data_IF_068707466356
#
_entry.id   IF_068707466356
#
_cell.length_a   1.000
_cell.length_b   1.000
_cell.length_c   1.000
_cell.angle_alpha   90.00
_cell.angle_beta   90.00
_cell.angle_gamma   90.00
#
_symmetry.space_group_name_H-M   'P 1'
#
loop_
_entity.id
_entity.type
_entity.pdbx_description
1 polymer ?
#
# COMPACT_ATOMS: atom_id res chain seq x y z
N UNK A 1 -17.12 6.74 -3.42
CA UNK A 1 -16.33 8.57 -2.13
C UNK A 1 -16.92 9.78 -2.92
N UNK A 2 -17.37 10.83 -2.18
CA UNK A 2 -17.86 12.02 -3.03
C UNK A 2 -16.95 13.03 -2.71
N UNK A 3 -15.44 12.85 -2.77
CA UNK A 3 -14.45 13.39 -2.59
C UNK A 3 -13.26 13.21 -3.66
N UNK A 4 -14.05 12.34 -4.73
CA UNK A 4 -12.82 12.19 -5.77
C UNK A 4 -13.04 13.38 -6.77
N UNK A 5 -12.22 13.25 -7.33
CA UNK A 5 -11.80 14.56 -8.54
C UNK A 5 -10.29 14.66 -8.92
N UNK A 6 -10.21 15.75 -9.57
CA UNK A 6 -8.92 16.02 -10.34
C UNK A 6 -7.81 15.36 -9.61
N UNK A 7 -8.01 16.26 -8.51
CA UNK A 7 -6.31 15.85 -7.63
C UNK A 7 -6.87 14.68 -6.27
N UNK A 8 -7.81 14.03 -6.16
CA UNK A 8 -8.19 13.32 -5.43
C UNK A 8 -8.93 11.57 -5.87
N UNK A 9 -7.90 10.58 -5.76
CA UNK A 9 -7.80 9.67 -6.22
C UNK A 9 -8.77 8.47 -4.75
N UNK A 10 -9.64 7.74 -5.26
CA UNK A 10 -9.84 6.94 -4.15
C UNK A 10 -9.96 5.56 -4.53
N UNK A 11 -9.35 4.33 -3.86
CA UNK A 11 -9.68 2.85 -4.57
C UNK A 11 -8.56 2.25 -5.89
N UNK A 12 -8.41 3.17 -6.05
CA UNK A 12 -7.35 3.04 -7.91
C UNK A 12 -5.95 4.00 -7.23
N UNK A 13 -5.28 3.84 -7.70
CA UNK A 13 -3.77 4.09 -7.48
C UNK A 13 -3.13 5.24 -8.22
N UNK A 14 -2.21 6.15 -7.97
CA UNK A 14 -1.53 7.26 -9.05
C UNK A 14 -0.76 6.66 -9.76
N UNK A 15 -0.06 7.91 -10.62
CA UNK A 15 0.71 7.31 -11.64
C UNK A 15 2.31 6.88 -10.88
N UNK A 16 2.87 6.81 -9.64
CA UNK A 16 3.71 6.39 -9.18
C UNK A 16 3.47 4.47 -8.55
N UNK A 17 2.31 4.44 -8.28
CA UNK A 17 1.95 3.15 -7.24
C UNK A 17 1.74 2.06 -9.19
N UNK A 18 1.14 2.77 -10.48
CA UNK A 18 0.88 1.87 -11.04
C UNK A 18 2.26 1.92 -11.31
N UNK A 19 2.99 2.72 -12.03
CA UNK A 19 4.30 2.08 -12.58
C UNK A 19 5.48 1.58 -11.98
N UNK A 20 5.88 2.49 -10.52
CA UNK A 20 6.96 1.70 -9.90
C UNK A 20 6.98 0.53 -8.73
N UNK A 21 5.16 0.61 -8.45
CA UNK A 21 4.87 -0.62 -7.77
C UNK A 21 4.10 -1.92 -8.39
N UNK A 22 3.74 -1.54 -9.26
CA UNK A 22 2.53 -2.76 -10.16
C UNK A 22 1.09 -2.68 -9.53
N UNK A 23 0.97 -1.89 -9.15
CA UNK A 23 0.09 -1.51 -7.84
C UNK A 23 -1.37 -1.02 -8.11
N UNK A 24 -2.61 -1.10 -8.74
CA UNK A 24 -3.50 -0.77 -9.37
C UNK A 24 -4.82 -0.55 -8.42
N UNK A 25 -5.24 -1.89 -8.06
CA UNK A 25 -6.12 -1.77 -7.32
C UNK A 25 -6.07 -1.38 -5.46
N UNK A 26 -6.17 -0.34 -5.52
CA UNK A 26 -6.01 -0.15 -3.81
C UNK A 26 -7.00 -0.04 -3.39
N UNK A 27 -7.97 -1.09 -2.99
CA UNK A 27 -8.80 -1.15 -2.18
C UNK A 27 -8.99 -2.37 -1.89
N UNK A 28 -9.47 -2.97 -0.80
CA UNK A 28 -9.74 -4.48 -0.30
C UNK A 28 -10.96 -4.62 0.65
N UNK A 29 -11.82 -6.03 0.59
CA UNK A 29 -12.62 -6.12 1.09
C UNK A 29 -12.33 -7.25 2.42
N UNK A 30 -12.80 -7.18 3.29
CA UNK A 30 -12.85 -8.14 4.58
C UNK A 30 -13.61 -9.04 4.22
N UNK A 31 -13.06 -10.48 5.02
CA UNK A 31 -14.05 -11.52 5.02
C UNK A 31 -15.76 -11.77 4.83
N UNK A 32 -16.23 -10.67 5.94
CA UNK A 32 -17.01 -10.56 6.39
C UNK A 32 -18.45 -10.06 4.99
N UNK A 33 -17.82 -9.14 3.87
CA UNK A 33 -17.49 -8.20 3.08
C UNK A 33 -18.43 -7.61 3.51
N UNK A 34 -18.46 -6.93 4.78
CA UNK A 34 -19.06 -5.54 5.77
C UNK A 34 -18.02 -4.24 5.76
N UNK A 35 -17.03 -4.62 5.75
CA UNK A 35 -16.28 -3.44 5.51
C UNK A 35 -15.21 -3.70 4.38
N UNK A 36 -15.02 -2.10 3.33
CA UNK A 36 -14.01 -2.41 2.47
C UNK A 36 -13.03 -1.32 3.18
N UNK A 37 -11.79 -1.60 2.94
CA UNK A 37 -10.88 -0.58 2.96
C UNK A 37 -9.99 -0.09 1.78
N UNK A 38 -9.41 0.94 1.69
CA UNK A 38 -9.21 1.52 0.30
C UNK A 38 -7.83 2.62 0.76
N UNK A 39 -7.20 3.18 -0.19
CA UNK A 39 -6.04 4.00 -0.27
C UNK A 39 -7.05 5.39 -0.82
N UNK A 40 -6.80 6.66 -0.36
CA UNK A 40 -6.99 8.13 -0.90
C UNK A 40 -5.52 8.90 -1.04
N UNK A 41 -5.50 9.30 -2.54
CA UNK A 41 -4.13 9.85 -2.69
C UNK A 41 -4.96 11.08 -3.05
N UNK A 42 -3.64 12.16 -2.28
CA UNK A 42 -3.74 13.37 -2.80
C UNK A 42 -3.28 13.57 -3.65
N UNK A 43 -3.10 14.02 -4.50
CA UNK A 43 -2.24 14.60 -5.50
C UNK A 43 -1.80 16.13 -5.97
N UNK A 44 -2.74 16.82 -4.80
CA UNK A 44 -2.56 18.58 -5.09
C UNK A 44 -1.11 18.97 -5.04
N UNK A 45 -0.46 18.43 -4.86
CA UNK A 45 1.16 18.96 -4.50
C UNK A 45 2.20 18.22 -5.33
N UNK A 46 1.30 17.34 -6.19
CA UNK A 46 2.09 16.37 -6.89
C UNK A 46 2.20 17.30 -8.46
N UNK A 47 3.29 17.48 -8.74
CA UNK A 47 3.97 18.21 -10.76
C UNK A 47 3.14 17.96 -11.51
N UNK A 48 2.82 18.61 -12.40
CA UNK A 48 2.00 18.21 -13.54
C UNK A 48 3.51 17.75 -14.92
N UNK A 49 3.18 17.12 -15.60
CA UNK A 49 4.03 16.75 -16.62
C UNK A 49 2.95 16.87 -17.88
N UNK A 50 3.95 16.98 -18.46
CA UNK A 50 3.40 17.53 -20.42
C UNK A 50 4.01 17.12 -21.20
N UNK A 51 2.83 16.16 -22.28
CA UNK A 51 3.50 15.69 -23.50
C UNK A 51 3.04 16.06 -24.47
N UNK A 52 3.34 16.02 -25.37
CA UNK A 52 2.51 16.77 -26.72
C UNK A 52 2.38 15.31 -27.94
N UNK A 53 0.84 15.34 -27.53
CA UNK A 53 0.06 14.23 -28.53
C UNK A 53 0.30 14.14 -30.03
N UNK A 54 0.83 13.63 -30.94
CA UNK A 54 0.28 13.43 -32.42
C UNK A 54 -0.79 12.50 -32.68
N UNK A 55 -2.08 13.28 -32.71
CA UNK A 55 -3.43 12.85 -33.01
C UNK A 55 -3.62 12.78 -34.16
N UNK A 56 -4.84 12.46 -34.73
CA UNK A 56 -5.47 12.32 -36.10
C UNK A 56 -5.65 13.45 -36.78
N UNK A 57 -5.63 14.95 -35.86
CA UNK A 57 -5.58 16.59 -35.75
C UNK A 57 -4.36 16.65 -36.81
N UNK A 58 -4.37 18.14 -37.44
CA UNK A 58 -3.48 18.87 -38.42
C UNK A 58 -2.67 19.49 -37.39
N UNK A 59 -2.55 19.84 -35.78
CA UNK A 59 -1.89 19.83 -34.79
C UNK A 59 -1.58 18.76 -33.63
N UNK A 60 -0.80 18.98 -32.93
CA UNK A 60 -0.68 17.78 -31.53
C UNK A 60 -1.18 18.68 -30.26
N UNK A 61 -1.67 17.84 -29.82
CA UNK A 61 -2.32 18.69 -28.31
C UNK A 61 -2.26 18.14 -26.97
N UNK A 62 -1.25 18.97 -25.88
CA UNK A 62 -0.80 18.90 -24.88
C UNK A 62 -1.82 17.39 -23.84
N UNK A 63 -0.87 16.66 -23.75
CA UNK A 63 -1.69 15.90 -22.41
C UNK A 63 -1.10 16.41 -21.11
N UNK A 64 -1.80 16.64 -20.15
CA UNK A 64 -1.36 16.34 -19.40
C UNK A 64 -2.02 15.73 -18.17
N UNK A 65 -0.89 15.31 -16.99
CA UNK A 65 -1.24 13.97 -16.09
C UNK A 65 -0.36 14.57 -14.51
N UNK A 66 -0.50 13.98 -13.74
CA UNK A 66 0.16 14.31 -12.41
C UNK A 66 1.82 13.28 -12.31
N UNK A 67 2.43 14.05 -12.52
CA UNK A 67 3.68 12.74 -12.36
C UNK A 67 5.12 13.64 -11.90
N UNK A 68 5.68 13.23 -10.53
CA UNK A 68 6.75 13.49 -9.90
C UNK A 68 8.01 12.95 -10.80
N UNK A 69 8.67 14.10 -10.97
CA UNK A 69 10.05 13.73 -10.88
C UNK A 69 11.23 13.34 -9.66
N UNK A 70 12.12 12.88 -9.79
CA UNK A 70 12.97 12.50 -8.95
C UNK A 70 13.39 14.03 -7.62
N UNK A 71 13.12 13.66 -6.41
CA UNK A 71 13.03 14.63 -5.62
C UNK A 71 11.97 15.46 -5.71
N UNK A 72 10.81 15.59 -6.27
CA UNK A 72 9.32 15.90 -6.06
C UNK A 72 8.32 15.43 -5.33
N UNK A 73 7.72 16.06 -4.86
CA UNK A 73 6.98 15.36 -3.97
C UNK A 73 5.58 14.52 -4.60
N UNK A 74 5.53 13.24 -3.63
CA UNK A 74 4.33 12.15 -4.26
C UNK A 74 3.01 12.78 -3.72
N UNK A 75 2.31 12.09 -3.89
CA UNK A 75 1.15 12.10 -2.86
C UNK A 75 1.10 11.31 -1.37
N UNK A 76 0.03 12.46 -1.12
CA UNK A 76 0.18 12.61 0.57
C UNK A 76 -1.15 10.91 0.75
N UNK A 77 -0.98 10.22 1.00
CA UNK A 77 -1.60 8.66 1.12
C UNK A 77 -2.43 8.25 2.21
N UNK A 78 -3.37 8.67 2.38
CA UNK A 78 -4.43 7.97 3.53
C UNK A 78 -5.13 6.56 3.79
N UNK A 79 -4.68 5.75 4.65
CA UNK A 79 -6.37 4.28 4.79
C UNK A 79 -7.07 5.02 5.26
N UNK A 80 -8.38 4.51 4.88
CA UNK A 80 -9.64 4.36 4.97
C UNK A 80 -10.66 2.95 5.20
N UNK A 81 -11.62 2.86 6.09
CA UNK A 81 -12.02 1.87 6.14
C UNK A 81 -13.64 2.87 5.95
N UNK A 82 -14.77 1.87 5.29
CA UNK A 82 -15.89 2.44 5.48
C UNK A 82 -16.41 0.52 5.76
N UNK A 83 -17.60 0.83 6.79
CA UNK A 83 -18.66 -0.05 6.76
C UNK A 83 -19.88 -0.10 6.07
N UNK A 84 -20.34 -1.30 5.28
CA UNK A 84 -21.45 -0.83 4.36
C UNK A 84 -22.57 -0.69 4.76
N UNK A 85 -22.73 -1.04 6.65
CA UNK A 85 -24.06 -1.87 7.08
C UNK A 85 -24.74 -0.41 7.53
N UNK A 86 -23.28 0.20 8.50
CA UNK A 86 -23.82 1.43 9.14
C UNK A 86 -23.50 2.75 8.09
N UNK A 87 -22.87 2.38 7.50
CA UNK A 87 -22.26 3.60 6.18
C UNK A 87 -21.48 4.43 7.18
N UNK A 88 -20.41 4.29 7.71
CA UNK A 88 -19.60 4.69 8.62
C UNK A 88 -17.89 4.87 7.93
N UNK A 89 -17.59 5.98 7.55
CA UNK A 89 -16.26 5.83 6.95
C UNK A 89 -15.12 6.28 8.15
N UNK A 90 -14.07 5.57 8.57
CA UNK A 90 -13.31 5.89 9.66
C UNK A 90 -11.74 6.04 8.65
N UNK A 91 -10.92 7.18 9.30
CA UNK A 91 -9.42 6.79 8.71
C UNK A 91 -8.74 6.13 9.68
N UNK A 92 -8.11 5.55 8.88
CA UNK A 92 -6.83 4.36 9.58
C UNK A 92 -5.33 4.95 10.14
N UNK A 93 -5.39 5.77 10.81
CA UNK A 93 -4.23 6.63 10.82
C UNK A 93 -3.21 5.29 11.47
N UNK A 94 -1.99 5.35 10.99
CA UNK A 94 -0.65 4.24 10.98
C UNK A 94 0.01 5.07 11.77
N UNK A 95 0.47 4.76 12.58
CA UNK A 95 0.96 5.47 13.93
C UNK A 95 2.66 5.04 13.73
N UNK A 96 2.81 5.48 12.09
CA UNK A 96 4.52 5.62 11.72
C UNK A 96 4.73 6.83 11.11
N UNK A 97 5.46 7.40 9.98
CA UNK A 97 6.04 8.06 9.08
C UNK A 97 6.60 7.70 7.87
N UNK A 98 5.84 7.62 7.16
CA UNK A 98 6.14 6.72 5.89
C UNK A 98 5.93 7.57 4.38
N UNK A 99 6.37 7.32 3.53
CA UNK A 99 5.96 7.83 2.39
C UNK A 99 4.89 6.73 1.18
N UNK A 100 5.32 5.59 1.72
CA UNK A 100 4.94 5.02 0.75
C UNK A 100 3.81 3.94 1.72
N UNK A 101 2.80 3.11 1.06
CA UNK A 101 2.05 2.49 1.39
C UNK A 101 2.01 1.39 -0.34
N UNK A 102 2.76 0.35 -0.16
CA UNK A 102 2.79 -0.26 -1.59
C UNK A 102 2.15 -1.65 -1.23
N UNK A 103 1.60 -1.63 -0.25
CA UNK A 103 0.84 -3.07 -0.14
C UNK A 103 -0.41 -2.87 0.89
N UNK A 104 -1.35 -3.15 0.93
CA UNK A 104 -2.32 -3.40 1.78
C UNK A 104 -3.31 -4.66 1.55
N UNK A 105 -3.65 -5.63 2.19
CA UNK A 105 -4.86 -6.56 2.24
C UNK A 105 -5.12 -7.16 3.66
N UNK A 106 -6.10 -7.71 3.67
CA UNK A 106 -7.10 -8.65 4.61
C UNK A 106 -6.52 -9.79 4.74
N UNK A 107 -6.17 -10.25 6.16
CA UNK A 107 -5.89 -11.53 6.06
C UNK A 107 -6.52 -12.42 6.43
N UNK A 108 -6.13 -14.01 6.31
CA UNK A 108 -7.46 -14.94 6.61
C UNK A 108 -8.22 -15.11 8.21
N UNK A 109 -7.62 -14.19 9.06
CA UNK A 109 -8.52 -14.01 10.02
C UNK A 109 -9.67 -12.61 9.71
N UNK A 110 -10.42 -12.80 10.30
CA UNK A 110 -11.61 -11.51 10.61
C UNK A 110 -11.34 -10.54 11.43
N UNK A 111 -11.38 -9.82 10.49
CA UNK A 111 -11.16 -8.29 10.83
C UNK A 111 -9.61 -7.63 10.64
N UNK A 112 -9.07 -8.69 10.60
CA UNK A 112 -7.27 -8.54 10.55
C UNK A 112 -6.64 -7.58 8.91
N UNK A 113 -6.41 -6.33 8.68
CA UNK A 113 -5.80 -5.92 7.71
C UNK A 113 -4.26 -6.22 8.07
N UNK A 114 -3.69 -6.67 7.19
CA UNK A 114 -2.86 -5.84 6.90
C UNK A 114 -1.91 -4.83 6.25
N UNK A 115 -0.60 -3.97 6.31
CA UNK A 115 -0.58 -2.75 5.92
C UNK A 115 1.11 -2.41 5.83
N UNK A 116 1.51 -2.34 4.81
CA UNK A 116 2.96 -2.39 4.62
C UNK A 116 3.33 -0.75 4.37
N UNK A 117 3.97 0.06 4.79
CA UNK A 117 4.83 1.13 4.66
C UNK A 117 6.24 1.25 4.67
N UNK A 118 6.38 2.01 4.07
CA UNK A 118 8.04 2.31 3.07
C UNK A 118 8.57 3.66 3.78
N UNK A 119 9.54 3.56 3.74
CA UNK A 119 10.17 5.32 3.96
C UNK A 119 10.59 5.73 2.18
N UNK A 120 10.88 6.59 2.34
CA UNK A 120 11.26 7.71 0.75
C UNK A 120 11.89 7.11 -0.10
N UNK A 121 12.86 6.70 0.71
CA UNK A 121 14.75 5.87 0.13
C UNK A 121 14.57 4.54 -0.19
N UNK A 122 12.72 3.64 0.15
CA UNK A 122 13.12 2.33 0.14
C UNK A 122 13.66 0.90 0.47
N UNK A 123 14.25 1.82 1.44
CA UNK A 123 15.13 1.08 2.64
C UNK A 123 14.71 0.04 3.93
N UNK A 124 13.78 0.84 4.08
CA UNK A 124 12.95 0.61 5.61
C UNK A 124 11.47 0.26 5.12
N UNK A 125 10.97 -1.14 5.12
CA UNK A 125 9.66 -1.70 5.14
C UNK A 125 9.19 -2.11 6.73
N UNK A 126 8.07 -1.72 6.94
CA UNK A 126 7.21 -2.22 8.21
C UNK A 126 5.64 -2.96 7.56
N UNK A 127 5.31 -4.34 8.29
CA UNK A 127 4.74 -5.09 8.01
C UNK A 127 3.90 -4.42 9.52
N UNK A 128 2.57 -4.09 9.08
CA UNK A 128 1.32 -3.78 9.93
C UNK A 128 0.51 -4.67 10.59
N UNK A 129 0.09 -5.23 11.23
CA UNK A 129 -1.16 -5.59 11.43
C UNK A 129 -2.25 -4.76 11.97
N UNK A 130 -3.07 -4.63 11.68
CA UNK A 130 -4.38 -3.68 12.07
C UNK A 130 -5.71 -4.44 12.83
N UNK A 131 -5.88 -4.15 13.48
CA UNK A 131 -7.31 -5.10 14.56
C UNK A 131 -8.64 -4.31 14.09
N UNK A 132 -9.38 -4.05 13.12
CA UNK A 132 -10.50 -2.92 12.86
C UNK A 132 -11.49 -3.43 14.04
N UNK A 133 -11.60 -4.21 14.73
CA UNK A 133 -12.66 -4.28 15.83
C UNK A 133 -12.09 -3.68 17.06
N UNK A 134 -10.35 -3.86 17.51
CA UNK A 134 -10.07 -3.01 18.01
C UNK A 134 -9.20 -1.87 18.25
N UNK A 135 -9.41 -1.35 16.94
CA UNK A 135 -8.72 0.15 16.05
C UNK A 135 -7.23 -0.30 16.39
N UNK A 136 -6.60 -1.22 17.10
CA UNK A 136 -5.43 -1.50 17.59
C UNK A 136 -4.06 -1.90 16.36
N UNK A 137 -2.84 -1.07 16.24
CA UNK A 137 -1.57 -1.57 15.53
C UNK A 137 -1.00 -2.86 16.34
N UNK A 138 0.17 -3.38 15.58
CA UNK A 138 1.20 -4.19 16.01
C UNK A 138 2.32 -4.11 14.94
N UNK A 139 3.11 -3.96 14.97
CA UNK A 139 4.01 -4.68 14.23
C UNK A 139 4.65 -6.08 13.45
N UNK A 140 4.06 -6.66 12.61
CA UNK A 140 4.37 -8.01 12.29
C UNK A 140 6.21 -8.39 11.86
N UNK A 141 6.79 -7.75 11.37
CA UNK A 141 7.62 -7.41 10.51
C UNK A 141 8.63 -5.84 10.10
N UNK A 142 9.18 -6.01 10.26
CA UNK A 142 10.48 -4.85 9.79
C UNK A 142 11.55 -5.46 9.14
N UNK A 143 11.91 -4.94 7.73
CA UNK A 143 12.50 -5.41 6.75
C UNK A 143 13.47 -4.11 6.88
N UNK A 144 15.07 -3.82 6.52
CA UNK A 144 16.22 -2.96 6.31
C UNK A 144 16.58 -3.49 5.69
N UNK A 145 17.02 -2.68 4.70
CA UNK A 145 18.75 -2.90 3.53
C UNK A 145 19.34 -1.40 3.45
N UNK A 146 21.01 -1.17 2.99
CA UNK A 146 21.70 -0.39 2.72
C UNK A 146 21.17 0.24 2.19
N UNK A 147 20.51 -0.41 0.93
CA UNK A 147 20.08 0.09 -0.73
C UNK A 147 19.08 0.29 -0.50
N UNK A 148 17.89 -0.73 -0.73
CA UNK A 148 16.86 -0.84 -1.22
C UNK A 148 16.29 -2.13 -0.98
N UNK A 149 14.53 -2.06 -0.64
CA UNK A 149 13.47 -3.42 -0.30
C UNK A 149 13.00 -3.49 -1.62
N UNK A 150 13.38 -4.83 -2.32
CA UNK A 150 11.62 -5.08 -3.38
C UNK A 150 10.73 -5.60 -3.26
N UNK A 151 9.92 -4.98 -3.14
CA UNK A 151 8.30 -4.97 -3.37
C UNK A 151 7.87 -6.12 -3.58
N UNK A 152 7.39 -7.15 -2.97
CA UNK A 152 6.82 -8.30 -3.53
C UNK A 152 5.79 -8.64 -3.25
N UNK A 153 4.92 -9.67 -3.57
CA UNK A 153 3.55 -10.06 -3.17
C UNK A 153 3.36 -11.26 -2.68
N UNK A 154 4.62 -11.91 -2.09
CA UNK A 154 4.54 -13.37 -1.33
C UNK A 154 3.84 -13.55 -0.25
N UNK A 155 3.60 -12.52 0.61
CA UNK A 155 2.68 -12.86 1.84
C UNK A 155 1.67 -13.41 1.82
N UNK A 156 1.62 -14.27 2.55
CA UNK A 156 0.96 -15.68 2.37
C UNK A 156 0.38 -15.98 4.14
N UNK A 157 -0.90 -15.72 4.48
CA UNK A 157 -1.32 -16.56 5.89
C UNK A 157 -1.63 -17.85 5.59
N UNK A 158 -1.58 -18.42 6.67
CA UNK A 158 -2.42 -19.62 6.83
C UNK A 158 -3.52 -19.47 8.03
N UNK A 159 -4.37 -20.55 8.47
CA UNK A 159 -5.42 -20.14 8.93
C UNK A 159 -5.30 -19.82 10.46
N UNK A 160 -4.08 -20.32 11.31
CA UNK A 160 -3.60 -20.14 12.53
C UNK A 160 -3.01 -18.44 12.46
N UNK A 161 -3.20 -18.07 11.56
CA UNK A 161 -2.31 -16.61 11.68
C UNK A 161 -1.30 -16.53 11.39
N UNK A 162 -0.71 -17.71 11.23
CA UNK A 162 1.11 -17.61 11.28
C UNK A 162 1.49 -17.10 9.40
N UNK A 163 2.13 -16.83 8.86
CA UNK A 163 2.78 -16.50 7.42
C UNK A 163 4.01 -16.84 7.09
N UNK A 164 3.89 -16.95 5.80
CA UNK A 164 5.25 -16.47 5.07
C UNK A 164 5.49 -15.76 4.53
N UNK A 165 6.68 -14.92 4.20
CA UNK A 165 7.28 -14.28 3.90
C UNK A 165 8.62 -14.01 2.98
N UNK A 166 9.13 -13.59 2.37
CA UNK A 166 10.11 -13.70 1.26
C UNK A 166 10.87 -12.42 1.66
N UNK A 167 12.21 -12.72 1.83
CA UNK A 167 13.46 -11.51 2.38
C UNK A 167 14.71 -12.06 1.98
N UNK A 168 15.51 -10.54 1.54
CA UNK A 168 17.16 -10.50 1.41
C UNK A 168 17.95 -10.40 2.54
N UNK A 169 17.47 -10.75 3.86
CA UNK A 169 17.86 -10.25 4.68
C UNK A 169 19.22 -11.14 5.76
N UNK A 170 19.46 -12.30 4.11
CA UNK A 170 20.96 -12.76 4.44
C UNK A 170 21.34 -12.68 3.33
N UNK A 171 21.11 -11.81 2.24
CA UNK A 171 22.08 -11.91 1.06
C UNK A 171 21.13 -12.36 -0.30
N UNK A 172 20.60 -13.18 0.07
CA UNK A 172 19.54 -14.11 -1.07
C UNK A 172 18.33 -14.08 -0.32
N UNK A 173 17.37 -14.15 -1.29
CA UNK A 173 15.80 -14.30 -1.10
C UNK A 173 15.33 -15.78 -0.69
N UNK A 174 15.18 -15.66 -0.06
CA UNK A 174 14.59 -16.72 1.32
C UNK A 174 13.06 -16.76 1.38
N UNK A 175 12.36 -18.15 1.78
CA UNK A 175 10.96 -17.81 2.44
C UNK A 175 11.11 -18.14 3.80
N UNK A 176 11.05 -17.51 4.46
CA UNK A 176 10.70 -17.35 6.52
C UNK A 176 9.37 -17.55 6.51
N UNK A 177 9.25 -18.65 7.37
CA UNK A 177 7.60 -18.59 8.04
C UNK A 177 8.12 -17.64 9.73
N UNK A 178 7.30 -16.64 10.21
CA UNK A 178 6.53 -16.11 11.12
C UNK A 178 5.16 -16.65 11.69
N UNK A 179 4.93 -16.45 12.96
CA UNK A 179 3.96 -16.89 13.86
C UNK A 179 2.98 -15.53 13.81
N UNK A 180 2.04 -15.77 14.43
CA UNK A 180 0.94 -14.70 13.79
C UNK A 180 1.11 -13.26 14.68
N UNK A 181 2.57 -13.02 15.16
CA UNK A 181 2.61 -12.52 16.18
C UNK A 181 4.04 -11.51 15.71
N UNK A 182 4.39 -12.35 14.35
CA UNK A 182 5.80 -11.63 13.82
C UNK A 182 7.14 -12.28 14.80
N UNK A 183 7.03 -13.16 15.21
CA UNK A 183 8.33 -13.86 15.66
C UNK A 183 8.97 -14.67 14.84
N UNK A 184 9.88 -14.76 14.06
CA UNK A 184 10.60 -15.71 13.00
C UNK A 184 10.22 -16.68 13.90
N UNK A 185 10.04 -17.93 12.65
CA UNK A 185 9.94 -19.73 13.29
C UNK A 185 10.99 -20.05 12.67
N UNK A 186 11.04 -20.07 11.19
CA UNK A 186 12.08 -20.73 10.46
C UNK A 186 12.59 -20.07 8.80
N UNK A 187 13.36 -20.32 8.77
CA UNK A 187 14.08 -20.65 7.40
C UNK A 187 13.21 -21.70 6.87
N UNK A 188 12.45 -21.45 5.29
CA UNK A 188 12.15 -22.65 4.72
C UNK A 188 13.02 -23.06 3.48
N UNK A 189 13.49 -22.07 2.80
CA UNK A 189 14.69 -22.75 1.83
C UNK A 189 16.14 -21.62 2.10
#
# INVERSE_FOLDING_TARGET
TKDGGRNIINGITDWVYEEEFGYVRAFDWDKSSNNIVYLRFDQSNVPEFSMDIDGSGLRPYQYKFKYPKAGESNSDIKVFSYNIINKIKKEIKIPDDYEYIPRFKFSEQENILTIQTMNRLQNELKLWRFDLSKEEFSILLKEHDEKYIDIHNDLKFKSDGSFFWTSQRDGFNHIYQFSKNGKKINQVT
#
